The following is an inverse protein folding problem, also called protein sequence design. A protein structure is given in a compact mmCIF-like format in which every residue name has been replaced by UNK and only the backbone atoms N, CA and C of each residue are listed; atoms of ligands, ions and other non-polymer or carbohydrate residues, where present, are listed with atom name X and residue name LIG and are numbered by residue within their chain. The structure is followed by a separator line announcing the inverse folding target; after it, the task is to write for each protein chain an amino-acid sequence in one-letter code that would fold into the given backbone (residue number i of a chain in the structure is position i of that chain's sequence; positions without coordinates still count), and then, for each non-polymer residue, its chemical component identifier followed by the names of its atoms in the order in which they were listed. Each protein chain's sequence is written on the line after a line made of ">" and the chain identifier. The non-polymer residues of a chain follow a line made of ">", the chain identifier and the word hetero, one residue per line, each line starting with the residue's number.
data_IF_990726428913
#
_entry.id   IF_990726428913
#
_cell.length_a   1.000
_cell.length_b   1.000
_cell.length_c   1.000
_cell.angle_alpha   90.00
_cell.angle_beta   90.00
_cell.angle_gamma   90.00
#
_symmetry.space_group_name_H-M   'P 1'
#
loop_
_entity.id
_entity.type
_entity.pdbx_description
1 polymer ?
#
# COMPACT_ATOMS: atom_id res chain seq x y z
N UNK A 1 2.86 3.59 -8.89
CA UNK A 1 1.98 3.01 -8.91
C UNK A 1 1.14 3.36 -10.23
N UNK A 2 1.34 4.92 -10.32
CA UNK A 2 0.48 5.13 -11.79
C UNK A 2 1.31 4.68 -13.41
N UNK A 3 2.28 4.56 -13.27
CA UNK A 3 3.27 3.94 -14.30
C UNK A 3 2.69 2.81 -14.46
N UNK A 4 2.84 2.04 -13.42
CA UNK A 4 2.31 0.76 -14.18
C UNK A 4 0.82 0.46 -13.68
N UNK A 5 -0.04 0.88 -13.59
CA UNK A 5 -1.49 0.90 -14.19
C UNK A 5 -1.38 1.30 -15.53
N UNK A 6 -0.61 2.16 -15.68
CA UNK A 6 -0.24 2.45 -17.41
C UNK A 6 -0.20 1.41 -18.23
N UNK A 7 0.97 0.85 -18.13
CA UNK A 7 1.05 -0.40 -18.50
C UNK A 7 0.67 -1.32 -19.01
N UNK A 8 -0.75 -1.98 -17.44
CA UNK A 8 -1.50 -2.96 -17.46
C UNK A 8 -2.66 -2.65 -18.14
N UNK A 9 -2.91 -0.98 -18.96
CA UNK A 9 -3.92 -0.31 -19.96
C UNK A 9 -3.46 -0.76 -21.27
N UNK A 10 -2.22 -0.39 -21.49
CA UNK A 10 -1.51 -0.22 -22.81
C UNK A 10 -1.60 -1.71 -23.32
N UNK A 11 -1.65 -2.90 -22.40
CA UNK A 11 -1.10 -4.27 -23.17
C UNK A 11 -2.71 -4.71 -23.04
N UNK A 12 -3.63 -4.19 -22.53
CA UNK A 12 -4.91 -4.85 -22.77
C UNK A 12 -5.40 -5.33 -21.41
N UNK A 13 -4.09 -5.55 -20.19
CA UNK A 13 -4.24 -6.38 -18.97
C UNK A 13 -5.09 -5.60 -18.20
N UNK A 14 -5.45 -4.24 -18.07
CA UNK A 14 -6.13 -3.29 -17.28
C UNK A 14 -8.22 -3.44 -17.48
N UNK A 15 -8.71 -3.96 -16.82
CA UNK A 15 -10.55 -4.06 -16.94
C UNK A 15 -10.68 -2.26 -16.63
N UNK A 16 -11.61 -1.53 -17.00
CA UNK A 16 -11.45 -0.01 -17.18
C UNK A 16 -13.16 -0.55 -16.84
N UNK A 17 -13.71 0.06 -15.22
CA UNK A 17 -15.14 0.13 -15.04
C UNK A 17 -15.40 1.43 -14.98
N UNK A 18 -16.47 2.04 -15.72
CA UNK A 18 -16.95 3.41 -16.32
C UNK A 18 -18.17 3.43 -15.55
N UNK A 19 -18.73 2.86 -15.31
CA UNK A 19 -20.08 2.79 -14.77
C UNK A 19 -20.16 3.63 -13.02
N UNK A 20 -20.46 4.46 -12.39
CA UNK A 20 -20.69 4.00 -11.13
C UNK A 20 -20.86 3.32 -9.73
N UNK A 21 -19.53 2.89 -9.18
CA UNK A 21 -19.95 1.83 -8.46
C UNK A 21 -20.12 2.16 -6.73
N UNK A 22 -20.67 1.15 -6.44
CA UNK A 22 -20.94 1.52 -4.42
C UNK A 22 -19.47 1.30 -4.15
N UNK A 23 -18.96 1.73 -3.26
CA UNK A 23 -17.85 1.56 -1.81
C UNK A 23 -18.24 0.41 -1.31
N UNK A 24 -19.85 0.20 -1.05
CA UNK A 24 -20.39 -0.86 0.05
C UNK A 24 -20.74 -2.01 -0.94
N UNK A 25 -19.83 -2.68 -0.64
CA UNK A 25 -20.07 -4.56 -1.27
C UNK A 25 -19.46 -4.49 -3.03
N UNK A 26 -20.16 -3.50 -3.21
CA UNK A 26 -20.20 -3.70 -4.60
C UNK A 26 -18.69 -3.90 -5.57
N UNK A 27 -18.16 -2.59 -5.57
CA UNK A 27 -16.07 -2.92 -5.83
C UNK A 27 -15.87 -3.82 -5.12
N UNK A 28 -15.83 -4.36 -4.07
CA UNK A 28 -15.51 -5.23 -4.02
C UNK A 28 -15.86 -6.70 -4.49
N UNK A 29 -17.03 -7.32 -4.79
CA UNK A 29 -17.72 -8.51 -5.23
C UNK A 29 -17.28 -8.52 -6.44
N UNK A 30 -17.23 -7.42 -7.22
CA UNK A 30 -16.55 -7.16 -9.00
C UNK A 30 -15.35 -7.59 -8.81
N UNK A 31 -14.68 -6.86 -7.79
CA UNK A 31 -12.93 -7.24 -7.48
C UNK A 31 -12.89 -8.79 -7.63
N UNK A 32 -13.50 -9.53 -6.58
CA UNK A 32 -13.60 -10.96 -6.47
C UNK A 32 -14.08 -11.57 -6.77
N UNK A 33 -14.93 -11.41 -8.01
CA UNK A 33 -15.74 -12.14 -9.28
C UNK A 33 -14.84 -12.39 -10.90
N UNK A 34 -14.28 -11.28 -10.63
CA UNK A 34 -13.19 -10.91 -12.12
C UNK A 34 -12.12 -10.88 -12.03
N UNK A 35 -11.51 -11.17 -10.91
CA UNK A 35 -9.80 -11.93 -10.14
C UNK A 35 -8.79 -11.29 -11.37
N UNK A 36 -8.91 -10.28 -11.91
CA UNK A 36 -8.26 -8.96 -13.38
C UNK A 36 -7.41 -7.94 -12.21
N UNK A 37 -6.66 -7.21 -12.50
CA UNK A 37 -6.90 -5.52 -12.62
C UNK A 37 -8.05 -4.96 -12.47
N UNK A 38 -8.20 -4.17 -11.94
CA UNK A 38 -9.40 -3.48 -11.98
C UNK A 38 -8.77 -2.10 -11.86
N UNK A 39 -9.79 -0.82 -12.82
CA UNK A 39 -9.46 0.73 -12.75
C UNK A 39 -10.82 0.86 -12.63
N UNK A 40 -11.80 1.20 -11.55
CA UNK A 40 -13.05 2.03 -11.20
C UNK A 40 -12.60 3.76 -11.41
N UNK A 41 -13.49 4.24 -12.79
CA UNK A 41 -13.57 5.39 -12.67
C UNK A 41 -14.03 6.07 -12.31
N UNK A 42 -15.16 5.73 -10.86
CA UNK A 42 -15.98 6.61 -10.72
C UNK A 42 -16.31 5.70 -9.27
N UNK A 43 -16.24 5.84 -7.92
CA UNK A 43 -16.42 5.36 -6.60
C UNK A 43 -16.57 6.53 -5.80
N UNK A 44 -18.01 7.23 -5.50
CA UNK A 44 -17.80 8.53 -5.27
C UNK A 44 -17.18 9.44 -5.94
N UNK A 45 -17.00 9.34 -7.06
CA UNK A 45 -16.22 10.54 -7.27
C UNK A 45 -14.88 10.52 -7.68
N UNK A 46 -14.00 9.59 -7.22
CA UNK A 46 -12.21 8.52 -7.11
C UNK A 46 -12.53 7.68 -8.19
N UNK A 47 -10.94 7.84 -8.47
CA UNK A 47 -10.73 6.67 -9.46
C UNK A 47 -10.02 5.66 -8.16
N UNK A 48 -10.61 4.49 -8.51
CA UNK A 48 -10.20 3.43 -7.40
C UNK A 48 -9.50 2.14 -8.43
N UNK A 49 -8.36 1.48 -7.76
CA UNK A 49 -7.58 0.98 -8.71
C UNK A 49 -7.45 -0.52 -7.67
N UNK A 50 -7.97 -2.07 -8.11
CA UNK A 50 -8.23 -3.34 -7.44
C UNK A 50 -7.59 -4.00 -7.93
N UNK A 51 -6.60 -5.23 -7.40
CA UNK A 51 -6.10 -6.57 -7.93
C UNK A 51 -5.42 -6.29 -8.49
N UNK A 52 -4.37 -5.21 -8.25
CA UNK A 52 -3.21 -4.69 -9.46
C UNK A 52 -1.57 -5.14 -9.24
N UNK A 53 -1.59 -6.01 -7.89
CA UNK A 53 0.20 -6.86 -7.42
C UNK A 53 -1.01 -8.35 -7.36
N UNK A 54 -2.05 -8.67 -7.96
CA UNK A 54 -2.90 -10.09 -7.58
C UNK A 54 -2.42 -11.56 -7.85
N UNK A 55 -1.12 -11.09 -8.81
CA UNK A 55 -0.47 -12.62 -8.93
C UNK A 55 1.18 -12.66 -9.17
N UNK A 56 2.06 -13.94 -9.27
CA UNK A 56 2.80 -13.55 -9.41
C UNK A 56 3.69 -13.44 -10.98
N UNK A 57 2.78 -13.45 -12.13
CA UNK A 57 3.04 -12.90 -13.24
C UNK A 57 2.57 -11.44 -12.86
N UNK A 58 1.71 -10.69 -12.52
CA UNK A 58 1.77 -9.54 -12.42
C UNK A 58 2.55 -8.64 -11.51
N UNK A 59 3.52 -9.36 -10.64
CA UNK A 59 4.52 -8.97 -9.98
C UNK A 59 5.58 -8.86 -10.20
N UNK A 60 5.66 -9.86 -11.06
CA UNK A 60 6.91 -9.96 -12.38
C UNK A 60 7.14 -8.76 -13.02
N UNK A 61 5.87 -8.48 -13.93
CA UNK A 61 5.67 -7.84 -14.80
C UNK A 61 6.12 -6.32 -14.41
N UNK A 62 5.12 -6.33 -12.82
CA UNK A 62 5.86 -5.35 -11.82
C UNK A 62 7.09 -4.71 -11.79
N UNK A 63 8.10 -5.69 -11.46
CA UNK A 63 8.97 -5.48 -11.02
C UNK A 63 10.12 -5.44 -12.45
N UNK A 64 9.58 -5.88 -13.36
CA UNK A 64 10.75 -5.99 -14.70
C UNK A 64 11.66 -7.15 -14.59
N UNK A 65 11.02 -8.25 -13.78
CA UNK A 65 11.79 -10.02 -13.62
C UNK A 65 10.93 -10.85 -13.91
N UNK A 66 11.31 -11.62 -14.43
CA UNK A 66 10.99 -12.93 -15.22
C UNK A 66 10.62 -13.66 -14.35
N UNK A 67 9.22 -13.81 -14.65
CA UNK A 67 8.65 -15.24 -13.67
C UNK A 67 8.83 -16.18 -13.05
N UNK A 68 9.85 -16.89 -13.75
CA UNK A 68 10.87 -18.22 -13.10
C UNK A 68 11.69 -17.71 -11.95
N UNK A 69 12.54 -16.66 -12.47
CA UNK A 69 13.74 -16.02 -12.02
C UNK A 69 13.15 -14.99 -10.24
N UNK A 70 11.92 -14.36 -10.38
CA UNK A 70 11.67 -13.99 -9.63
C UNK A 70 11.52 -14.44 -8.06
N UNK A 71 11.70 -15.47 -7.69
CA UNK A 71 12.13 -16.06 -6.04
C UNK A 71 13.34 -15.56 -6.06
N UNK A 72 14.29 -16.53 -7.30
CA UNK A 72 15.91 -16.56 -6.84
C UNK A 72 16.32 -15.08 -7.17
N UNK A 73 16.26 -14.06 -7.62
CA UNK A 73 16.10 -12.69 -7.75
C UNK A 73 16.03 -11.78 -6.51
N UNK A 74 14.73 -11.74 -5.63
CA UNK A 74 13.93 -11.46 -4.66
C UNK A 74 15.30 -11.88 -3.32
N UNK A 75 15.18 -13.67 -3.18
CA UNK A 75 16.32 -13.99 -2.10
C UNK A 75 17.49 -13.48 -2.51
N UNK A 76 18.47 -13.38 -3.78
CA UNK A 76 19.57 -12.94 -3.30
C UNK A 76 20.04 -11.19 -3.12
N UNK A 77 18.87 -10.28 -3.36
CA UNK A 77 19.01 -9.21 -2.70
C UNK A 77 19.40 -9.00 -1.37
N UNK A 78 20.01 -8.02 -1.11
CA UNK A 78 20.63 -7.38 0.01
C UNK A 78 19.80 -6.27 0.40
N UNK A 79 19.35 -5.48 1.47
CA UNK A 79 18.04 -4.54 1.49
C UNK A 79 19.87 -3.48 1.80
N UNK A 80 20.54 -2.64 0.73
CA UNK A 80 21.50 -2.29 0.79
C UNK A 80 21.15 -0.61 -0.04
N UNK A 81 20.23 -1.34 -0.65
CA UNK A 81 19.87 -0.10 -1.80
C UNK A 81 19.68 1.72 -1.29
N UNK A 82 19.56 2.46 -2.09
CA UNK A 82 20.04 4.23 -1.53
C UNK A 82 18.23 4.57 -1.74
N UNK A 83 18.31 5.29 -0.36
CA UNK A 83 16.66 5.94 -0.50
C UNK A 83 17.05 7.13 -0.26
N UNK A 84 16.48 8.16 -1.45
CA UNK A 84 16.83 9.58 -1.55
C UNK A 84 15.74 10.09 -0.67
N UNK A 85 15.58 11.41 0.17
CA UNK A 85 15.27 12.17 0.48
C UNK A 85 14.97 13.73 -1.17
N UNK A 86 13.62 13.81 -0.88
CA UNK A 86 13.18 14.82 -1.66
C UNK A 86 12.36 15.99 -1.41
N UNK A 87 12.56 17.16 -1.40
CA UNK A 87 11.47 18.20 -1.34
C UNK A 87 10.16 18.69 -1.71
N UNK A 88 9.96 18.02 -3.15
CA UNK A 88 8.82 17.42 -3.41
C UNK A 88 8.31 16.13 -4.16
N UNK A 89 6.96 16.15 -4.12
CA UNK A 89 7.08 15.02 -4.97
C UNK A 89 5.00 15.17 -5.67
N UNK A 90 4.84 14.56 -6.50
CA UNK A 90 3.22 14.57 -6.80
C UNK A 90 2.33 14.00 -5.65
N UNK A 91 2.81 13.61 -4.56
CA UNK A 91 1.96 13.74 -3.48
C UNK A 91 1.63 14.61 -2.30
N UNK A 92 2.26 15.67 -2.76
CA UNK A 92 2.02 16.74 -2.32
C UNK A 92 1.05 17.66 -2.94
N UNK A 93 0.98 17.38 -4.14
CA UNK A 93 -0.04 17.79 -4.99
C UNK A 93 -1.86 18.65 -4.30
N UNK A 94 -1.81 17.76 -3.10
CA UNK A 94 -3.17 18.32 -2.44
C UNK A 94 -2.63 18.56 -1.14
N UNK A 95 -2.74 19.46 -0.68
CA UNK A 95 -2.23 19.64 1.37
C UNK A 95 -3.81 20.73 1.63
N UNK A 96 -4.53 19.31 2.30
CA UNK A 96 -6.21 19.60 3.04
C UNK A 96 -6.09 19.03 4.10
N UNK A 97 -7.07 19.58 5.12
CA UNK A 97 -7.41 19.11 6.24
C UNK A 97 -8.10 17.52 6.10
N UNK A 98 -7.80 16.28 6.73
CA UNK A 98 -8.17 14.92 6.55
C UNK A 98 -9.58 14.83 6.76
N UNK A 99 -10.11 14.28 5.80
CA UNK A 99 -12.00 14.18 5.93
C UNK A 99 -11.89 12.57 5.20
N UNK A 100 -11.65 11.39 5.83
CA UNK A 100 -11.60 9.82 5.28
C UNK A 100 -12.89 9.48 4.92
N UNK A 101 -14.21 10.32 5.67
CA UNK A 101 -15.13 10.33 5.06
C UNK A 101 -15.63 10.79 3.95
N UNK A 102 -14.94 11.57 3.27
CA UNK A 102 -14.73 11.54 1.95
C UNK A 102 -14.45 10.52 1.19
N UNK A 103 -13.42 9.89 1.29
CA UNK A 103 -12.45 9.13 0.55
C UNK A 103 -13.51 8.24 -0.29
N UNK A 104 -13.09 7.09 -1.03
CA UNK A 104 -14.26 5.48 -1.44
C UNK A 104 -13.44 4.60 -1.05
N UNK A 105 -13.56 4.76 0.73
CA UNK A 105 -12.86 3.46 1.17
C UNK A 105 -13.60 2.63 1.27
N UNK A 106 -13.90 1.26 0.99
CA UNK A 106 -13.96 0.46 0.46
C UNK A 106 -15.08 -1.22 2.00
N UNK A 107 -16.55 -1.09 1.97
CA UNK A 107 -16.70 -2.03 2.83
C UNK A 107 -17.04 -3.20 2.40
N UNK A 108 -16.01 -3.77 2.39
CA UNK A 108 -16.01 -5.81 2.03
C UNK A 108 -16.23 -6.39 1.77
N UNK A 109 -17.38 -6.77 3.06
CA UNK A 109 -18.10 -7.81 3.90
C UNK A 109 -19.21 -7.21 4.28
N UNK A 110 -20.30 -7.80 4.03
CA UNK A 110 -21.69 -7.71 4.46
C UNK A 110 -21.47 -7.49 6.57
N UNK A 111 -20.32 -8.39 6.71
CA UNK A 111 -19.92 -8.61 8.51
C UNK A 111 -19.19 -7.62 8.90
N UNK A 112 -18.62 -6.94 7.86
CA UNK A 112 -17.52 -5.86 8.51
C UNK A 112 -17.80 -4.99 9.47
N UNK A 113 -17.43 -4.16 10.32
CA UNK A 113 -17.48 -3.12 11.09
C UNK A 113 -17.73 -2.09 10.97
N UNK A 114 -16.92 -1.61 9.48
CA UNK A 114 -17.39 -0.56 8.49
C UNK A 114 -16.45 -0.65 7.35
N UNK A 115 -16.10 0.77 6.98
CA UNK A 115 -14.44 0.83 5.23
C UNK A 115 -13.46 0.24 5.86
N UNK A 116 -12.59 -0.44 5.69
CA UNK A 116 -11.74 -0.70 5.38
C UNK A 116 -10.57 -0.71 4.39
N UNK A 117 -9.41 0.75 4.59
CA UNK A 117 -8.61 0.58 3.87
C UNK A 117 -7.38 -0.63 4.17
N UNK A 118 -7.07 -1.43 3.31
CA UNK A 118 -6.65 -2.96 3.00
C UNK A 118 -5.00 -2.37 2.30
N UNK A 119 -5.05 -1.51 1.64
CA UNK A 119 -3.39 -1.26 0.76
C UNK A 119 -2.77 0.15 1.74
N UNK A 120 -2.80 0.03 2.33
CA UNK A 120 -2.07 1.10 3.48
C UNK A 120 -1.02 0.74 4.13
N UNK A 121 0.43 0.95 3.61
CA UNK A 121 1.50 1.10 4.55
C UNK A 121 1.38 2.30 5.20
N UNK A 122 1.64 1.67 6.43
CA UNK A 122 1.90 2.32 7.94
C UNK A 122 3.76 2.70 7.99
N UNK A 123 3.86 3.92 7.89
CA UNK A 123 5.42 3.98 7.73
C UNK A 123 5.30 4.94 9.33
N UNK A 124 6.13 4.44 10.02
CA UNK A 124 6.64 4.53 11.52
C UNK A 124 8.13 5.02 11.72
N UNK A 125 7.94 5.96 12.41
CA UNK A 125 9.10 6.07 13.19
C UNK A 125 9.03 6.43 14.57
N UNK A 126 10.18 5.73 15.05
CA UNK A 126 10.46 6.71 16.75
C UNK A 126 12.45 6.04 16.73
N UNK A 127 12.81 7.51 17.47
CA UNK A 127 14.58 7.34 18.20
C UNK A 127 15.47 7.09 16.30
N UNK A 128 14.96 7.32 15.52
CA UNK A 128 15.51 7.37 14.15
C UNK A 128 15.26 5.88 13.63
N UNK A 129 14.53 4.77 14.40
CA UNK A 129 14.51 3.70 13.51
C UNK A 129 12.96 3.86 13.11
N UNK A 130 13.39 4.09 11.59
CA UNK A 130 11.80 3.87 10.80
C UNK A 130 11.41 2.54 10.50
N UNK A 131 10.01 2.36 10.01
CA UNK A 131 10.00 0.92 9.36
C UNK A 131 8.55 1.22 8.59
N UNK A 132 8.34 0.20 7.59
CA UNK A 132 7.21 0.20 6.48
C UNK A 132 6.22 -0.46 7.00
N UNK A 133 4.97 -1.05 7.05
CA UNK A 133 4.02 -2.61 6.81
C UNK A 133 2.74 -2.16 6.53
N UNK A 134 2.13 -2.98 6.23
CA UNK A 134 0.39 -3.07 5.31
C UNK A 134 0.09 -3.27 6.35
N UNK A 135 -1.15 -2.86 6.37
CA UNK A 135 -2.73 -2.79 8.11
C UNK A 135 -3.50 -2.56 7.19
N UNK A 136 -4.63 -3.45 7.67
CA UNK A 136 -5.87 -3.20 7.28
C UNK A 136 -6.25 -1.87 8.46
N UNK A 137 -7.02 -1.10 7.77
CA UNK A 137 -7.38 0.29 8.86
C UNK A 137 -8.76 0.59 8.96
N UNK A 138 -9.40 0.12 10.07
CA UNK A 138 -11.03 0.71 9.89
C UNK A 138 -11.20 2.37 10.03
N UNK A 139 -11.96 2.88 9.29
CA UNK A 139 -12.50 4.34 9.16
C UNK A 139 -13.42 3.88 10.44
N UNK A 140 -12.94 4.69 11.61
CA UNK A 140 -14.00 5.35 12.56
C UNK A 140 -14.34 6.47 12.41
N UNK A 141 -13.96 7.74 11.73
CA UNK A 141 -14.28 8.68 11.49
C UNK A 141 -14.15 9.58 10.53
N UNK A 142 -14.31 11.23 10.40
CA UNK A 142 -13.33 12.33 9.68
C UNK A 142 -11.98 12.37 10.01
N UNK A 143 -11.28 11.85 11.06
CA UNK A 143 -9.56 11.76 10.93
C UNK A 143 -8.88 10.60 12.26
N UNK A 144 -10.17 9.63 12.33
CA UNK A 144 -9.54 8.59 12.96
C UNK A 144 -9.79 7.31 12.03
N UNK A 145 -8.45 6.40 12.70
CA UNK A 145 -8.58 4.64 12.08
C UNK A 145 -8.60 4.05 13.35
N UNK A 146 -8.53 2.99 13.12
CA UNK A 146 -8.28 1.76 14.00
C UNK A 146 -7.78 0.42 13.23
N UNK A 147 -6.02 0.29 13.88
CA UNK A 147 -5.28 -0.69 12.74
C UNK A 147 -5.24 -1.72 14.12
N UNK A 148 -4.85 -3.18 13.96
CA UNK A 148 -4.45 -3.81 14.24
C UNK A 148 -2.65 -4.42 14.39
N UNK A 149 -1.64 -3.49 15.42
CA UNK A 149 -0.40 -3.97 15.25
C UNK A 149 -0.41 -5.47 16.09
N UNK A 150 0.55 -6.20 15.81
CA UNK A 150 0.35 -7.57 15.72
C UNK A 150 1.86 -7.53 16.83
N UNK A 151 1.62 -8.51 17.63
CA UNK A 151 2.82 -8.61 18.67
C UNK A 151 3.94 -8.82 17.74
N UNK A 152 5.45 -8.41 18.58
CA UNK A 152 6.55 -8.79 17.63
C UNK A 152 6.94 -8.48 16.79
N UNK A 153 5.88 -7.60 16.06
CA UNK A 153 6.38 -6.63 14.49
C UNK A 153 6.87 -5.45 15.06
N UNK A 154 7.39 -5.40 14.29
CA UNK A 154 8.14 -4.10 14.02
C UNK A 154 7.48 -2.59 14.68
N UNK A 155 6.50 -2.11 13.61
CA UNK A 155 5.74 -1.02 14.38
C UNK A 155 4.90 -1.39 15.61
N UNK A 156 4.55 -2.15 15.98
CA UNK A 156 4.05 -3.48 16.91
C UNK A 156 5.55 -2.71 18.41
N UNK A 157 6.45 -3.16 18.06
CA UNK A 157 7.59 -2.92 18.90
C UNK A 157 7.97 -1.35 18.82
N UNK A 158 7.97 -0.58 17.88
CA UNK A 158 7.98 0.57 17.84
C UNK A 158 6.94 1.16 18.65
N UNK A 159 5.61 1.18 18.45
CA UNK A 159 4.83 1.62 19.82
C UNK A 159 4.25 1.06 20.82
N UNK A 160 5.55 0.17 21.40
CA UNK A 160 5.47 -0.43 22.55
C UNK A 160 6.40 0.77 23.31
N UNK A 161 7.63 1.15 22.79
CA UNK A 161 8.42 2.13 22.88
C UNK A 161 8.05 3.12 23.12
N UNK A 162 7.39 3.58 22.43
CA UNK A 162 6.79 5.16 22.40
C UNK A 162 6.34 5.24 23.67
N UNK A 163 4.67 4.06 23.50
CA UNK A 163 3.47 3.76 24.53
C UNK A 163 4.88 3.75 26.51
N UNK A 164 6.08 3.62 26.57
CA UNK A 164 6.82 3.38 27.70
C UNK A 164 6.94 4.23 27.83
N UNK A 165 7.11 5.43 26.90
CA UNK A 165 7.88 6.86 27.14
C UNK A 165 6.54 8.34 27.44
N UNK A 166 5.18 7.12 27.41
CA UNK A 166 4.09 8.13 27.21
C UNK A 166 3.85 8.96 26.19
N UNK A 167 4.90 8.28 25.31
CA UNK A 167 4.66 9.66 23.60
C UNK A 167 3.98 8.66 22.35
N UNK A 168 3.22 9.00 22.14
CA UNK A 168 2.69 8.68 20.82
C UNK A 168 3.57 8.45 19.64
N UNK A 169 3.34 7.19 19.02
CA UNK A 169 4.17 6.41 17.65
C UNK A 169 3.47 7.69 16.73
N UNK A 170 4.75 8.12 15.91
CA UNK A 170 4.48 9.23 14.78
C UNK A 170 4.08 7.72 13.23
N UNK A 171 3.56 8.51 12.88
CA UNK A 171 2.92 7.39 11.52
C UNK A 171 2.28 8.34 10.48
N UNK A 172 2.88 8.08 9.55
CA UNK A 172 2.50 8.39 7.97
C UNK A 172 1.52 6.95 6.94
N UNK A 173 0.68 7.65 6.44
CA UNK A 173 -0.28 6.28 5.94
C UNK A 173 0.01 6.30 4.36
N UNK A 174 0.70 5.64 3.52
CA UNK A 174 1.20 5.24 2.17
C UNK A 174 0.15 4.62 1.16
N UNK A 175 -0.67 4.99 0.52
CA UNK A 175 -1.57 4.43 -0.17
C UNK A 175 -1.41 4.90 -1.84
N UNK A 176 -1.02 3.44 -2.42
CA UNK A 176 -0.62 3.79 -3.95
C UNK A 176 0.77 3.75 -4.28
N UNK A 177 1.57 3.29 -3.11
CA UNK A 177 2.94 3.18 -3.56
C UNK A 177 3.59 2.06 -4.55
N UNK A 178 5.00 2.20 -5.00
CA UNK A 178 5.49 1.70 -6.25
C UNK A 178 4.92 0.23 -5.50
N UNK A 179 4.96 -0.66 -6.53
CA UNK A 179 4.71 -2.00 -6.29
C UNK A 179 5.94 -2.81 -5.61
N UNK A 180 7.47 -2.02 -5.88
CA UNK A 180 8.48 -2.38 -4.70
C UNK A 180 8.19 -2.04 -3.27
N UNK A 181 7.96 -1.01 -3.41
CA UNK A 181 7.79 -0.69 -2.07
C UNK A 181 6.71 -1.34 -1.03
N UNK A 182 5.89 -1.49 -1.86
CA UNK A 182 4.13 -2.13 -1.20
C UNK A 182 5.03 -3.79 -1.41
N UNK A 183 5.66 -4.61 -2.34
CA UNK A 183 6.21 -5.49 -1.86
C UNK A 183 7.08 -5.88 -0.46
N UNK A 184 8.39 -4.98 0.03
CA UNK A 184 9.26 -4.43 0.67
C UNK A 184 8.11 -4.46 1.61
N UNK A 185 7.70 -3.63 2.05
CA UNK A 185 6.35 -3.94 3.31
C UNK A 185 6.03 -4.63 3.73
N UNK A 186 5.25 -5.75 3.06
CA UNK A 186 5.44 -7.14 3.26
C UNK A 186 6.45 -8.43 3.80
N UNK A 187 7.27 -7.66 3.27
CA UNK A 187 8.68 -8.90 3.19
C UNK A 187 9.33 -8.73 5.04
N UNK A 188 9.85 -9.80 5.39
CA UNK A 188 10.59 -10.22 6.68
C UNK A 188 11.96 -9.61 6.39
N UNK A 189 12.09 -8.21 7.22
CA UNK A 189 13.68 -7.61 6.68
C UNK A 189 14.12 -6.91 8.60
N UNK A 190 15.19 -6.85 8.66
CA UNK A 190 15.75 -6.19 9.84
C UNK A 190 14.93 -4.79 9.84
N UNK A 191 14.76 -4.36 11.06
CA UNK A 191 14.20 -3.18 11.25
C UNK A 191 15.26 -1.98 10.61
N UNK A 192 14.10 -1.43 10.32
CA UNK A 192 14.67 0.01 9.24
C UNK A 192 15.11 -0.04 7.91
N UNK A 193 14.92 -1.20 7.20
CA UNK A 193 15.40 -2.14 5.67
C UNK A 193 14.38 -1.88 4.72
N UNK A 194 13.21 -1.44 4.95
CA UNK A 194 12.22 -1.85 3.74
C UNK A 194 12.38 -0.95 2.43
N UNK A 195 12.57 0.37 2.85
CA UNK A 195 12.79 1.24 1.50
C UNK A 195 14.27 1.03 0.66
N UNK A 196 15.09 1.13 1.66
CA UNK A 196 16.95 0.08 1.46
C UNK A 196 16.28 -1.60 -0.43
N UNK A 197 15.37 -2.30 1.07
CA UNK A 197 15.18 -3.04 0.06
C UNK A 197 14.15 -3.12 -1.29
N UNK A 198 13.22 -1.78 -0.79
CA UNK A 198 12.25 -1.91 -2.10
C UNK A 198 13.54 -0.43 -3.53
N UNK A 199 14.54 0.08 -2.91
CA UNK A 199 15.53 0.41 -4.04
C UNK A 199 16.15 -0.59 -4.55
N UNK A 200 16.49 -1.51 -3.83
CA UNK A 200 17.05 -2.83 -4.63
C UNK A 200 16.42 -3.38 -5.09
N UNK A 201 15.24 -3.81 -4.96
CA UNK A 201 14.16 -4.25 -6.21
C UNK A 201 13.72 -3.43 -7.10
N UNK A 202 13.86 -2.13 -7.18
CA UNK A 202 13.82 -1.54 -8.27
C UNK A 202 14.96 -0.95 -8.70
N UNK A 203 16.20 -1.05 -8.56
CA UNK A 203 17.39 -1.16 -9.47
C UNK A 203 17.52 0.28 -9.13
N UNK A 204 17.04 1.28 -8.36
CA UNK A 204 17.32 2.71 -8.29
C UNK A 204 16.72 3.40 -7.03
N UNK A 205 17.03 4.70 -6.96
CA UNK A 205 16.49 5.15 -5.64
C UNK A 205 15.00 4.96 -5.04
N UNK A 206 14.80 5.09 -4.08
CA UNK A 206 13.03 5.13 -3.08
C UNK A 206 13.11 6.01 -3.18
#
# INVERSE_FOLDING_TARGET
>A
MRQFIGRLRERGQLTEIRESVSPEFEAAKLARELRKPLLFHDIRGFKVAMNILQSRSLLSDALGIAENDIVKHLASLTPDGEVTLVDDSPTMEVDSAPDLEKLPVLMHYPKDRGAYMTAGIIVSEFEGVMNASVHRLLVLGKNRLAGRLVEQRHTYELHKKASEKGEPLPVAIVIGASPAVMLASTTRLPPGREFQYASAIAGKPV
#
